data_IF_376987711499
#
_entry.id   IF_376987711499
#
_cell.length_a   1.000
_cell.length_b   1.000
_cell.length_c   1.000
_cell.angle_alpha   90.00
_cell.angle_beta   90.00
_cell.angle_gamma   90.00
#
_symmetry.space_group_name_H-M   'P 1'
#
loop_
_entity.id
_entity.type
_entity.pdbx_description
1 polymer ?
#
# COMPACT_ATOMS: atom_id res chain seq x y z
N UNK A 1 -6.17 -56.99 -25.30
CA UNK A 1 -6.04 -56.11 -26.17
C UNK A 1 -6.00 -54.38 -25.64
N UNK A 2 -4.32 -54.25 -25.58
CA UNK A 2 -4.74 -53.07 -24.36
C UNK A 2 -4.24 -52.21 -25.45
N UNK A 3 -4.81 -51.12 -24.91
CA UNK A 3 -4.20 -49.73 -25.59
C UNK A 3 -3.39 -49.04 -25.42
N UNK A 4 -2.11 -48.94 -26.01
CA UNK A 4 -1.22 -47.94 -25.46
C UNK A 4 -1.71 -46.41 -25.76
N UNK A 5 -1.77 -46.05 -24.67
CA UNK A 5 -2.08 -44.51 -24.23
C UNK A 5 -0.70 -43.50 -24.72
N UNK A 6 -1.21 -42.98 -25.71
CA UNK A 6 -0.18 -41.87 -26.29
C UNK A 6 0.37 -40.96 -25.57
N UNK A 7 1.62 -41.01 -24.94
CA UNK A 7 2.41 -40.03 -24.05
C UNK A 7 2.59 -38.70 -24.05
N UNK A 8 2.49 -38.40 -25.80
CA UNK A 8 3.08 -37.46 -26.06
C UNK A 8 2.22 -36.04 -26.16
N UNK A 9 0.92 -36.51 -26.36
CA UNK A 9 -0.55 -35.93 -25.83
C UNK A 9 -0.90 -35.06 -24.63
N UNK A 10 -0.48 -35.93 -23.85
CA UNK A 10 -0.43 -35.52 -22.39
C UNK A 10 0.78 -34.57 -21.95
N UNK A 11 2.05 -34.58 -22.52
CA UNK A 11 3.13 -33.37 -22.31
C UNK A 11 2.76 -32.22 -22.79
N UNK A 12 1.90 -32.43 -24.00
CA UNK A 12 1.50 -30.66 -24.80
C UNK A 12 0.42 -30.65 -23.76
N UNK A 13 -0.65 -30.81 -23.17
CA UNK A 13 -1.36 -30.46 -22.23
C UNK A 13 -1.06 -30.13 -21.41
N UNK A 14 -0.40 -30.64 -20.64
CA UNK A 14 0.75 -30.36 -19.77
C UNK A 14 1.48 -29.13 -19.77
N UNK A 15 1.89 -28.80 -20.73
CA UNK A 15 2.64 -27.26 -20.86
C UNK A 15 1.78 -26.84 -21.07
N UNK A 16 0.68 -26.49 -22.21
CA UNK A 16 -0.25 -25.92 -22.06
C UNK A 16 -1.12 -25.02 -20.56
N UNK A 17 -1.22 -26.09 -19.61
CA UNK A 17 -1.35 -26.22 -18.39
C UNK A 17 -0.62 -25.08 -17.62
N UNK A 18 0.65 -25.23 -17.96
CA UNK A 18 1.46 -25.00 -17.27
C UNK A 18 1.89 -23.40 -17.96
N UNK A 19 1.57 -22.90 -18.93
CA UNK A 19 1.48 -21.81 -19.53
C UNK A 19 0.74 -21.27 -19.34
N UNK A 20 -0.86 -21.61 -19.22
CA UNK A 20 -1.74 -21.14 -18.67
C UNK A 20 -1.36 -20.32 -17.04
N UNK A 21 -1.00 -21.54 -16.35
CA UNK A 21 -0.44 -21.23 -14.60
C UNK A 21 0.63 -20.21 -14.41
N UNK A 22 1.51 -19.83 -15.52
CA UNK A 22 2.26 -18.95 -15.44
C UNK A 22 1.75 -17.73 -15.63
N UNK A 23 0.59 -17.90 -16.67
CA UNK A 23 -0.06 -16.06 -17.19
C UNK A 23 -0.76 -15.74 -16.27
N UNK A 24 -1.80 -16.85 -15.48
CA UNK A 24 -2.56 -16.61 -14.42
C UNK A 24 -1.72 -16.28 -13.25
N UNK A 25 -0.65 -16.31 -12.95
CA UNK A 25 0.29 -15.64 -12.05
C UNK A 25 1.23 -14.73 -11.93
N UNK A 26 0.82 -14.10 -13.04
CA UNK A 26 1.27 -12.30 -13.51
C UNK A 26 0.62 -12.01 -13.87
N UNK A 27 -0.67 -11.97 -14.08
CA UNK A 27 -1.54 -10.48 -13.38
C UNK A 27 -1.96 -10.19 -12.11
N UNK A 28 -0.99 -8.59 -11.84
CA UNK A 28 -1.10 -8.09 -10.44
C UNK A 28 -2.80 -8.42 -10.02
N UNK A 29 -2.75 -8.74 -8.62
CA UNK A 29 -3.98 -8.21 -7.97
C UNK A 29 -4.65 -6.89 -8.80
N UNK A 30 -3.71 -5.96 -8.34
CA UNK A 30 -4.36 -5.10 -8.78
C UNK A 30 -4.87 -4.23 -10.70
N UNK A 31 -4.53 -5.01 -11.22
CA UNK A 31 -4.74 -4.80 -12.56
C UNK A 31 -6.76 -5.69 -12.83
N UNK A 32 -6.56 -6.32 -11.68
CA UNK A 32 -8.34 -6.96 -11.66
C UNK A 32 -9.49 -5.43 -11.51
N UNK A 33 -8.67 -4.74 -10.26
CA UNK A 33 -9.55 -4.06 -9.65
C UNK A 33 -9.46 -2.81 -10.11
N UNK A 34 -8.55 -2.30 -11.05
CA UNK A 34 -8.64 -0.75 -12.12
C UNK A 34 -9.65 -0.83 -12.49
N UNK A 35 -10.12 0.06 -12.41
CA UNK A 35 -11.59 0.35 -13.10
C UNK A 35 -11.09 1.37 -14.43
N UNK A 36 -11.17 1.11 -15.48
CA UNK A 36 -10.90 1.92 -16.96
C UNK A 36 -11.82 2.69 -17.50
N UNK A 37 -12.95 2.69 -16.62
CA UNK A 37 -14.25 3.20 -16.77
C UNK A 37 -13.84 4.92 -16.26
N UNK A 38 -13.25 4.75 -15.18
CA UNK A 38 -12.74 5.77 -14.62
C UNK A 38 -11.65 6.39 -14.43
N UNK A 39 -10.65 5.86 -15.11
CA UNK A 39 -8.83 6.27 -15.11
C UNK A 39 -8.92 6.97 -16.89
N UNK A 40 -7.77 7.47 -16.36
CA UNK A 40 -7.05 8.03 -17.56
C UNK A 40 -6.27 6.39 -18.31
N UNK A 41 -6.42 7.03 -20.07
CA UNK A 41 -6.03 5.98 -20.54
C UNK A 41 -4.36 6.87 -20.52
N UNK A 42 -3.68 5.67 -21.60
CA UNK A 42 -1.96 6.34 -21.80
C UNK A 42 -2.17 6.75 -22.65
N UNK A 43 -1.72 8.40 -21.90
CA UNK A 43 -1.94 9.46 -22.86
C UNK A 43 -0.48 9.50 -23.98
N UNK A 44 0.30 8.94 -23.79
CA UNK A 44 1.96 8.63 -24.54
C UNK A 44 1.01 7.85 -25.88
N UNK A 45 -0.19 6.57 -25.69
CA UNK A 45 -0.54 6.06 -26.66
C UNK A 45 -1.54 6.65 -27.62
N UNK A 46 -2.32 8.26 -27.31
CA UNK A 46 -3.45 8.53 -27.65
C UNK A 46 -3.22 9.07 -28.99
N UNK A 47 -3.95 9.02 -30.14
CA UNK A 47 -3.94 9.52 -31.14
C UNK A 47 -5.19 10.24 -31.85
N UNK A 48 -6.59 9.47 -31.01
CA UNK A 48 -7.83 10.67 -30.84
C UNK A 48 -7.73 11.16 -29.32
N UNK A 49 -7.74 12.51 -29.13
CA UNK A 49 -7.61 12.36 -28.21
C UNK A 49 -9.70 13.11 -27.75
N UNK A 50 -10.45 13.00 -28.91
CA UNK A 50 -11.86 13.35 -28.64
C UNK A 50 -12.59 12.13 -28.49
N UNK A 51 -12.02 11.12 -29.23
CA UNK A 51 -12.99 9.45 -28.75
C UNK A 51 -12.21 9.19 -27.31
N UNK A 52 -10.87 9.20 -27.10
CA UNK A 52 -9.98 8.48 -26.00
C UNK A 52 -10.20 9.26 -25.00
N UNK A 53 -10.05 10.16 -24.68
CA UNK A 53 -10.95 11.33 -23.57
C UNK A 53 -12.01 11.78 -23.24
N UNK A 54 -12.81 11.24 -23.82
CA UNK A 54 -14.29 11.38 -24.47
C UNK A 54 -14.72 11.58 -22.69
N UNK A 55 -14.31 10.82 -22.05
CA UNK A 55 -15.09 11.01 -20.64
C UNK A 55 -14.41 11.99 -19.66
N UNK A 56 -13.56 12.95 -19.97
CA UNK A 56 -12.95 13.47 -19.22
C UNK A 56 -13.32 15.50 -20.37
N UNK A 57 -13.67 16.00 -18.98
CA UNK A 57 -13.04 17.60 -19.43
C UNK A 57 -12.66 18.13 -19.01
N UNK A 58 -11.63 18.95 -20.28
CA UNK A 58 -10.57 19.82 -20.02
C UNK A 58 -10.88 21.06 -19.97
N UNK A 59 -10.71 21.67 -18.83
CA UNK A 59 -11.39 23.50 -18.87
C UNK A 59 -10.34 24.04 -18.93
N UNK A 60 -10.76 25.74 -19.58
CA UNK A 60 -9.80 26.52 -19.62
C UNK A 60 -8.37 26.27 -20.20
N UNK A 61 -7.28 26.40 -19.89
CA UNK A 61 -5.80 26.21 -20.64
C UNK A 61 -5.26 24.98 -20.35
N UNK A 62 -6.04 24.10 -20.18
CA UNK A 62 -5.33 22.48 -19.94
C UNK A 62 -5.42 22.15 -21.39
N UNK A 63 -4.30 21.49 -21.98
CA UNK A 63 -3.84 21.13 -22.63
C UNK A 63 -2.94 19.89 -22.60
N UNK A 64 -3.56 18.88 -23.89
CA UNK A 64 -2.38 17.50 -23.53
C UNK A 64 -1.15 18.34 -24.84
N UNK A 65 -0.34 17.68 -24.33
CA UNK A 65 1.42 17.90 -24.83
C UNK A 65 2.02 16.95 -24.61
N UNK A 66 2.39 15.99 -25.74
CA UNK A 66 3.76 14.95 -25.91
C UNK A 66 3.35 14.21 -24.54
N UNK A 67 2.12 13.55 -24.98
CA UNK A 67 1.36 12.73 -23.74
C UNK A 67 1.73 13.10 -22.34
N UNK A 68 1.46 14.28 -21.69
CA UNK A 68 0.96 14.58 -20.52
C UNK A 68 -0.20 15.84 -20.76
N UNK A 69 -0.91 15.68 -20.28
CA UNK A 69 -1.80 17.20 -19.85
C UNK A 69 -0.99 18.32 -19.01
N UNK A 70 -1.20 19.92 -19.62
CA UNK A 70 -0.26 20.72 -18.85
C UNK A 70 -1.47 21.74 -18.74
N UNK A 71 -1.75 21.63 -17.28
CA UNK A 71 -2.62 22.13 -16.50
C UNK A 71 -2.57 24.37 -17.04
N UNK A 72 -1.13 24.62 -16.36
CA UNK A 72 -0.95 26.09 -16.77
C UNK A 72 0.22 26.00 -17.67
N UNK A 73 0.00 26.00 -18.90
CA UNK A 73 0.78 26.37 -20.30
C UNK A 73 1.87 27.06 -20.27
N UNK A 74 1.40 28.71 -19.33
CA UNK A 74 1.88 29.93 -19.41
C UNK A 74 1.69 30.78 -18.02
N UNK A 75 2.55 31.81 -18.11
CA UNK A 75 2.02 32.71 -16.89
C UNK A 75 0.50 33.28 -16.98
N UNK A 76 0.35 32.75 -15.54
CA UNK A 76 -1.21 33.39 -14.91
C UNK A 76 -2.09 32.70 -15.90
N UNK A 77 -1.94 31.60 -15.62
CA UNK A 77 -3.02 30.78 -16.82
C UNK A 77 -3.60 30.07 -15.88
N UNK A 78 -4.90 29.52 -15.67
CA UNK A 78 -5.71 27.98 -14.96
C UNK A 78 -5.84 26.82 -15.92
N UNK A 79 -6.17 25.65 -15.65
CA UNK A 79 -6.40 24.58 -16.53
C UNK A 79 -7.20 23.37 -15.19
N UNK A 80 -8.03 22.77 -15.61
CA UNK A 80 -8.76 21.60 -14.85
C UNK A 80 -8.99 20.57 -15.49
N UNK A 81 -9.06 19.49 -15.13
CA UNK A 81 -9.38 18.44 -15.72
C UNK A 81 -10.57 17.17 -14.77
N UNK A 82 -11.79 17.03 -15.35
CA UNK A 82 -12.61 16.70 -14.92
C UNK A 82 -13.19 15.53 -15.29
N UNK A 83 -13.48 14.17 -14.78
CA UNK A 83 -13.93 12.95 -15.07
C UNK A 83 -15.70 13.21 -15.45
N UNK A 84 -15.80 13.12 -16.56
CA UNK A 84 -17.79 12.92 -16.72
C UNK A 84 -18.39 12.13 -15.99
N UNK A 85 -17.98 10.97 -15.67
CA UNK A 85 -19.31 9.84 -15.13
C UNK A 85 -18.69 10.44 -13.33
N UNK A 86 -19.50 10.29 -13.12
CA UNK A 86 -19.83 10.46 -11.43
C UNK A 86 -19.52 8.71 -10.48
N UNK A 87 -18.36 8.93 -10.01
CA UNK A 87 -18.39 7.46 -9.23
C UNK A 87 -19.13 6.93 -7.92
N UNK A 88 -19.50 5.89 -7.66
CA UNK A 88 -20.47 5.81 -6.31
C UNK A 88 -19.57 4.55 -5.77
N UNK A 89 -19.40 5.02 -4.29
CA UNK A 89 -18.12 4.41 -3.74
C UNK A 89 -18.95 2.96 -3.23
N UNK A 90 -18.56 1.84 -3.42
CA UNK A 90 -19.58 1.12 -3.14
C UNK A 90 -18.56 -0.05 -1.83
N UNK A 91 -17.76 0.26 -1.33
CA UNK A 91 -16.72 0.14 0.23
C UNK A 91 -15.69 0.62 0.28
N UNK A 92 -14.62 0.80 -0.49
CA UNK A 92 -13.33 1.14 -0.54
C UNK A 92 -13.29 1.83 -2.36
N UNK A 93 -11.88 2.49 -2.05
CA UNK A 93 -11.74 3.29 -3.31
C UNK A 93 -10.17 3.94 -3.00
N UNK A 94 -9.45 3.46 -4.36
CA UNK A 94 -8.31 4.21 -4.16
C UNK A 94 -8.25 4.85 -5.40
N UNK A 95 -7.79 5.80 -5.67
CA UNK A 95 -7.30 7.08 -6.91
C UNK A 95 -5.69 7.08 -6.71
N UNK A 96 -4.84 7.11 -7.47
CA UNK A 96 -3.57 7.31 -7.87
C UNK A 96 -3.40 8.45 -9.19
N UNK A 97 -2.79 9.67 -8.47
CA UNK A 97 -2.80 10.56 -9.69
C UNK A 97 -1.24 10.79 -9.78
N UNK A 98 -0.37 10.51 -10.50
CA UNK A 98 0.88 11.27 -11.62
C UNK A 98 1.35 12.50 -11.86
N UNK A 99 1.72 13.28 -11.22
CA UNK A 99 1.72 14.51 -11.35
C UNK A 99 3.34 15.04 -11.44
N UNK A 100 3.52 16.22 -11.89
CA UNK A 100 4.61 17.61 -11.18
C UNK A 100 4.80 18.37 -11.42
N UNK A 101 5.71 19.43 -10.89
CA UNK A 101 5.46 20.98 -11.07
C UNK A 101 6.58 20.95 -11.42
N UNK A 102 7.61 22.09 -12.98
CA UNK A 102 8.30 22.16 -13.17
C UNK A 102 8.42 23.42 -13.71
N UNK A 103 9.60 23.98 -13.85
CA UNK A 103 10.20 25.37 -14.87
C UNK A 103 10.23 26.61 -13.67
N UNK A 104 9.87 26.47 -12.42
CA UNK A 104 9.90 27.10 -11.33
C UNK A 104 9.72 26.71 -9.51
N UNK A 105 10.93 27.65 -9.27
CA UNK A 105 11.06 27.46 -7.60
C UNK A 105 10.90 28.41 -6.92
N UNK A 106 10.48 28.63 -6.22
CA UNK A 106 10.54 29.66 -4.68
C UNK A 106 8.41 30.20 -4.97
N UNK A 107 8.88 31.21 -4.20
CA UNK A 107 7.23 31.70 -3.82
C UNK A 107 6.76 32.12 -4.67
N UNK A 108 5.10 31.93 -5.03
CA UNK A 108 4.33 31.62 -5.68
C UNK A 108 2.91 31.44 -5.46
N UNK A 109 1.50 32.26 -5.87
CA UNK A 109 0.40 32.29 -5.78
C UNK A 109 0.34 30.96 -5.94
N UNK A 110 0.53 30.11 -7.12
CA UNK A 110 0.25 29.11 -7.71
C UNK A 110 0.11 27.93 -6.70
N UNK A 111 -0.72 26.84 -7.27
CA UNK A 111 -1.30 25.92 -6.61
C UNK A 111 -1.77 24.75 -7.55
N UNK A 112 -2.02 23.49 -6.99
CA UNK A 112 -2.30 22.48 -7.65
C UNK A 112 -3.54 21.43 -6.94
N UNK A 113 -4.59 21.31 -7.02
CA UNK A 113 -5.39 21.08 -6.27
C UNK A 113 -6.42 19.73 -7.15
N UNK A 114 -6.37 18.73 -5.92
CA UNK A 114 -7.03 17.39 -6.39
C UNK A 114 -7.75 17.46 -5.47
N UNK A 115 -9.66 17.11 -6.22
CA UNK A 115 -10.86 17.06 -5.78
C UNK A 115 -11.65 15.82 -5.19
N UNK A 116 -12.14 15.72 -4.93
CA UNK A 116 -13.45 14.77 -4.48
C UNK A 116 -14.93 15.62 -4.01
N UNK A 117 -15.51 16.15 -5.04
CA UNK A 117 -16.82 16.67 -4.48
C UNK A 117 -17.54 16.20 -4.84
N UNK A 118 -19.16 16.20 -3.97
CA UNK A 118 -20.53 15.59 -3.97
C UNK A 118 -21.31 16.72 -4.23
N UNK A 119 -22.40 16.57 -4.21
CA UNK A 119 -23.58 17.27 -4.25
C UNK A 119 -24.10 18.41 -5.55
N UNK A 120 -24.54 18.96 -5.59
CA UNK A 120 -24.89 19.71 -6.98
C UNK A 120 -24.21 21.20 -6.37
N UNK A 121 -22.64 21.09 -6.20
CA UNK A 121 -21.41 22.44 -6.03
C UNK A 121 -21.69 23.10 -7.33
N UNK A 122 -21.65 24.42 -7.29
CA UNK A 122 -21.97 25.21 -8.76
C UNK A 122 -20.25 25.14 -9.60
N UNK A 123 -20.46 25.27 -10.69
CA UNK A 123 -19.21 25.21 -11.02
C UNK A 123 -18.59 26.63 -11.43
N UNK A 124 -17.65 26.39 -10.23
CA UNK A 124 -16.87 27.40 -10.06
C UNK A 124 -15.74 27.32 -10.68
N UNK A 125 -14.51 28.49 -10.37
CA UNK A 125 -13.18 28.24 -10.65
C UNK A 125 -12.17 29.27 -10.00
N UNK A 126 -12.79 29.38 -8.97
CA UNK A 126 -12.50 30.96 -7.80
C UNK A 126 -11.07 30.24 -7.03
N UNK A 127 -11.19 28.93 -6.28
CA UNK A 127 -10.61 28.23 -5.55
C UNK A 127 -9.84 27.07 -6.45
N UNK A 128 -8.65 28.00 -6.86
CA UNK A 128 -7.48 26.90 -7.47
C UNK A 128 -7.94 26.14 -9.44
N UNK A 129 -8.66 27.38 -9.72
CA UNK A 129 -9.19 27.06 -10.87
C UNK A 129 -10.54 25.47 -11.23
N UNK A 130 -10.88 25.07 -10.35
CA UNK A 130 -11.41 23.88 -10.11
C UNK A 130 -12.43 24.14 -9.17
N UNK A 131 -12.64 24.55 -8.21
CA UNK A 131 -14.72 24.89 -7.26
C UNK A 131 -14.60 26.34 -7.17
N UNK A 132 -15.57 26.60 -6.86
CA UNK A 132 -16.18 27.33 -6.27
C UNK A 132 -16.31 27.10 -4.82
N UNK A 133 -16.23 29.22 -4.00
CA UNK A 133 -15.35 28.66 -2.59
C UNK A 133 -16.54 28.10 -2.05
N UNK A 134 -18.10 27.31 -2.22
CA UNK A 134 -18.91 26.39 -1.72
C UNK A 134 -18.51 25.55 -2.46
N UNK A 135 -17.92 24.50 -1.70
CA UNK A 135 -17.90 23.34 -2.33
C UNK A 135 -18.11 22.09 -1.28
N UNK A 136 -18.58 20.71 -1.51
CA UNK A 136 -19.00 19.40 -0.58
C UNK A 136 -18.55 18.57 -1.16
N UNK A 137 -17.25 17.84 -0.07
CA UNK A 137 -16.25 16.99 -0.43
C UNK A 137 -14.87 17.05 0.15
N UNK A 138 -13.91 17.36 -0.37
CA UNK A 138 -12.28 16.97 -0.19
C UNK A 138 -11.57 18.07 -1.22
N UNK A 139 -10.44 18.88 -0.63
CA UNK A 139 -9.50 19.11 -1.34
C UNK A 139 -7.98 18.83 -1.09
N UNK A 140 -7.56 18.11 -1.65
CA UNK A 140 -6.13 18.21 -1.28
C UNK A 140 -5.58 19.19 -2.07
N UNK A 141 -4.49 19.92 -1.58
CA UNK A 141 -3.88 21.25 -2.14
C UNK A 141 -2.38 20.61 -1.99
N UNK A 142 -1.81 21.28 -3.04
CA UNK A 142 -0.50 21.10 -3.22
C UNK A 142 0.37 22.95 -3.32
N UNK A 143 0.74 23.40 -2.34
CA UNK A 143 1.34 24.65 -3.15
C UNK A 143 2.86 25.27 -1.89
N UNK A 144 3.12 25.87 -1.87
CA UNK A 144 3.92 26.40 -1.22
C UNK A 144 3.19 27.63 -0.15
N UNK A 145 2.73 26.88 1.16
CA UNK A 145 2.07 27.43 2.48
C UNK A 145 3.27 28.79 2.47
N UNK A 146 2.44 29.44 3.53
CA UNK A 146 3.25 30.58 4.13
C UNK A 146 4.29 30.25 5.31
N UNK A 147 3.49 29.13 6.05
CA UNK A 147 4.22 28.36 7.18
C UNK A 147 4.83 27.61 7.33
N UNK A 148 4.55 26.43 6.26
CA UNK A 148 5.18 24.84 6.47
C UNK A 148 5.60 25.03 5.18
N UNK A 149 5.68 26.22 4.21
CA UNK A 149 6.75 25.62 3.18
C UNK A 149 6.30 24.87 1.93
N UNK A 150 6.85 24.04 0.45
CA UNK A 150 6.31 23.40 0.21
C UNK A 150 5.41 21.68 0.92
N UNK A 151 4.06 21.94 0.75
CA UNK A 151 3.54 20.89 1.61
C UNK A 151 2.21 20.61 0.59
N UNK A 152 1.90 19.33 1.01
CA UNK A 152 0.10 19.03 1.11
C UNK A 152 -0.70 19.78 2.04
N UNK A 153 -1.52 19.94 2.05
CA UNK A 153 -2.37 20.67 2.93
C UNK A 153 -4.28 19.89 2.40
N UNK A 154 -5.00 19.42 3.61
CA UNK A 154 -6.03 19.05 2.87
C UNK A 154 -6.99 19.50 3.80
N UNK A 155 -8.18 20.28 3.10
CA UNK A 155 -9.05 20.89 3.24
C UNK A 155 -10.45 20.29 3.55
N UNK A 156 -11.85 19.92 3.86
CA UNK A 156 -13.02 19.89 3.75
C UNK A 156 -13.68 21.03 4.06
N UNK A 157 -15.23 20.51 2.99
CA UNK A 157 -16.26 21.61 3.17
C UNK A 157 -17.42 20.82 2.99
N UNK A 158 -18.26 21.27 3.44
CA UNK A 158 -19.78 20.79 3.43
C UNK A 158 -21.00 21.48 2.48
N UNK A 159 -20.19 22.50 1.96
CA UNK A 159 -21.30 23.27 0.71
C UNK A 159 -22.26 24.48 1.80
N UNK A 160 -21.99 24.15 3.07
CA UNK A 160 -23.14 25.12 3.95
C UNK A 160 -22.24 26.82 4.10
N UNK A 161 -21.08 26.88 4.08
CA UNK A 161 -20.17 28.14 3.90
C UNK A 161 -19.37 28.19 2.70
N UNK A 162 -18.84 29.47 2.77
CA UNK A 162 -17.78 29.91 1.82
C UNK A 162 -16.66 29.69 2.29
N UNK A 163 -15.65 28.70 1.33
CA UNK A 163 -14.32 28.11 1.97
C UNK A 163 -13.05 29.55 1.73
N UNK A 164 -12.84 29.77 3.05
CA UNK A 164 -11.42 30.89 2.38
C UNK A 164 -10.76 29.77 2.86
N UNK A 165 -9.30 29.55 1.69
CA UNK A 165 -8.47 28.74 2.22
C UNK A 165 -6.99 29.83 3.31
N UNK A 166 -7.21 31.06 3.35
CA UNK A 166 -6.27 31.75 3.67
C UNK A 166 -6.70 31.61 5.60
N UNK A 167 -7.81 31.33 6.13
CA UNK A 167 -8.28 31.52 7.32
C UNK A 167 -8.58 30.29 7.55
N UNK A 168 -9.28 29.47 6.85
CA UNK A 168 -9.71 28.33 7.26
C UNK A 168 -8.10 27.09 7.72
N UNK A 169 -8.74 26.36 8.73
CA UNK A 169 -7.57 25.25 9.05
C UNK A 169 -8.17 23.94 8.04
N UNK A 170 -6.45 23.91 7.97
CA UNK A 170 -6.42 22.11 7.17
C UNK A 170 -6.70 21.18 8.00
N UNK A 171 -7.59 20.15 7.74
CA UNK A 171 -7.64 19.09 8.78
C UNK A 171 -6.40 17.96 9.05
N UNK A 172 -5.27 18.35 7.90
CA UNK A 172 -4.43 17.23 8.03
C UNK A 172 -2.88 18.19 6.87
N UNK A 173 -1.85 17.78 6.79
CA UNK A 173 -1.33 18.23 6.54
C UNK A 173 0.56 17.47 6.52
N UNK A 174 1.20 17.38 5.45
CA UNK A 174 2.37 16.81 5.63
C UNK A 174 4.10 17.93 4.27
N UNK A 175 5.22 17.83 4.62
CA UNK A 175 5.89 18.42 4.40
C UNK A 175 5.96 17.43 2.95
N UNK A 176 6.26 18.30 1.65
CA UNK A 176 6.63 17.69 0.46
C UNK A 176 7.01 18.76 -0.32
N UNK A 177 8.36 17.78 -1.29
CA UNK A 177 9.02 19.08 -2.17
C UNK A 177 8.13 18.10 -3.80
N UNK A 178 8.18 19.32 -3.89
CA UNK A 178 7.13 19.05 -5.53
C UNK A 178 7.67 19.96 -6.72
N UNK A 179 8.12 21.45 -6.11
CA UNK A 179 8.56 22.20 -7.31
C UNK A 179 10.08 22.23 -8.03
N UNK A 180 9.99 22.51 -8.98
CA UNK A 180 10.73 22.21 -10.50
C UNK A 180 11.72 21.05 -10.09
N UNK A 181 10.66 20.05 -10.48
CA UNK A 181 11.13 17.97 -10.14
C UNK A 181 10.79 17.83 -11.39
N UNK A 182 12.13 17.09 -11.83
CA UNK A 182 11.85 16.59 -13.41
C UNK A 182 11.55 15.23 -13.29
N UNK A 183 11.10 14.49 -11.76
CA UNK A 183 11.08 13.44 -11.69
C UNK A 183 9.01 13.54 -11.12
N UNK A 184 8.00 12.88 -11.94
CA UNK A 184 6.83 13.31 -11.57
C UNK A 184 6.44 12.81 -10.45
N UNK A 185 5.68 12.82 -9.01
CA UNK A 185 5.46 11.83 -8.18
C UNK A 185 4.14 11.54 -8.16
N UNK A 186 3.72 10.62 -6.83
CA UNK A 186 2.15 9.71 -6.93
C UNK A 186 1.93 10.08 -5.89
N UNK A 187 0.24 10.50 -5.91
CA UNK A 187 -0.09 11.07 -4.78
C UNK A 187 -1.57 9.72 -4.82
N UNK A 188 -1.32 8.94 -3.72
CA UNK A 188 -2.25 8.52 -3.79
C UNK A 188 -3.12 8.18 -2.85
N UNK A 189 -4.41 8.38 -2.92
CA UNK A 189 -5.62 8.35 -2.08
C UNK A 189 -6.85 7.53 -1.91
N UNK A 190 -6.61 6.48 -0.74
CA UNK A 190 -7.36 5.82 -0.41
C UNK A 190 -8.90 5.76 0.30
N UNK A 191 -9.87 5.86 0.18
CA UNK A 191 -11.09 6.14 0.97
C UNK A 191 -11.44 4.25 1.38
N UNK A 192 -11.39 3.85 2.38
CA UNK A 192 -12.34 2.50 2.53
C UNK A 192 -13.46 2.85 3.68
N UNK A 193 -14.39 2.80 3.33
CA UNK A 193 -15.86 2.69 3.95
C UNK A 193 -15.98 1.85 5.40
N UNK A 194 -15.39 0.21 5.09
CA UNK A 194 -15.60 -0.90 5.59
C UNK A 194 -14.55 -0.68 6.55
N UNK A 195 -13.37 0.03 6.56
CA UNK A 195 -12.38 0.35 7.56
C UNK A 195 -13.02 1.43 8.61
N UNK A 196 -13.79 1.42 8.85
CA UNK A 196 -14.23 2.75 9.58
C UNK A 196 -14.00 3.81 8.92
N UNK A 197 -14.46 4.13 7.90
CA UNK A 197 -14.00 5.22 6.98
C UNK A 197 -13.21 5.87 7.43
N UNK A 198 -11.67 4.96 6.75
CA UNK A 198 -10.08 5.16 7.08
C UNK A 198 -10.13 6.35 6.06
N UNK A 199 -9.85 7.57 5.73
CA UNK A 199 -9.19 7.88 4.68
C UNK A 199 -7.56 8.59 4.95
N UNK A 200 -6.67 8.35 3.73
CA UNK A 200 -5.44 8.18 3.81
C UNK A 200 -5.23 8.22 2.32
N UNK A 201 -3.44 8.85 2.73
CA UNK A 201 -3.38 10.20 1.38
C UNK A 201 -1.80 9.37 1.99
N UNK A 202 -0.89 9.06 0.73
CA UNK A 202 0.22 8.50 0.16
C UNK A 202 0.58 9.49 -0.96
N UNK A 203 1.99 10.03 -0.66
CA UNK A 203 2.58 10.78 -1.62
C UNK A 203 4.52 9.79 -1.57
N UNK A 204 4.27 9.21 -2.84
CA UNK A 204 5.47 8.28 -3.44
C UNK A 204 5.41 7.38 -2.10
N UNK A 205 4.55 6.67 -1.92
CA UNK A 205 4.41 5.21 -1.14
C UNK A 205 4.82 5.92 0.59
N UNK A 206 4.79 7.02 0.64
CA UNK A 206 5.40 7.53 2.36
C UNK A 206 3.29 8.19 2.68
N UNK A 207 3.64 7.46 3.83
CA UNK A 207 1.77 8.37 4.24
C UNK A 207 2.43 9.69 4.49
N UNK A 208 1.20 10.26 4.28
CA UNK A 208 1.13 11.83 4.32
C UNK A 208 0.26 11.76 5.99
N UNK A 209 -1.13 11.66 5.71
CA UNK A 209 -1.72 11.83 6.68
C UNK A 209 -2.61 10.45 6.65
N UNK A 210 -3.47 10.13 7.75
CA UNK A 210 -4.28 8.73 7.75
C UNK A 210 -5.69 9.26 8.58
N UNK A 211 -6.55 9.34 8.54
CA UNK A 211 -7.68 10.18 9.35
C UNK A 211 -8.97 8.92 8.98
N UNK A 212 -10.20 8.93 10.44
CA UNK A 212 -11.27 8.49 10.48
C UNK A 212 -12.30 9.04 10.50
N UNK A 213 -11.46 10.47 10.91
CA UNK A 213 -13.50 11.38 11.17
C UNK A 213 -13.62 11.99 9.94
N UNK A 214 -13.14 11.52 9.16
CA UNK A 214 -14.04 12.36 7.48
C UNK A 214 -14.59 11.18 6.88
N UNK A 215 -15.99 11.24 6.64
CA UNK A 215 -17.18 10.81 5.58
C UNK A 215 -17.49 11.52 4.89
N UNK A 216 -17.89 10.99 3.95
CA UNK A 216 -18.35 10.85 2.25
C UNK A 216 -19.99 10.85 2.63
N UNK A 217 -21.11 11.79 2.31
CA UNK A 217 -22.21 10.84 2.17
C UNK A 217 -22.28 9.50 1.50
N UNK A 218 -23.12 8.65 2.15
CA UNK A 218 -23.24 7.61 1.90
C UNK A 218 -24.42 7.43 0.14
N UNK A 219 -24.15 6.75 -0.73
CA UNK A 219 -24.77 6.47 -1.99
C UNK A 219 -24.74 8.01 -2.94
N UNK A 220 -24.21 9.09 -2.44
CA UNK A 220 -24.12 9.80 -3.12
C UNK A 220 -22.59 9.84 -3.94
N UNK A 221 -22.75 9.86 -5.35
CA UNK A 221 -21.61 10.28 -6.49
C UNK A 221 -20.79 11.06 -6.16
N UNK A 222 -19.46 11.00 -6.60
CA UNK A 222 -18.20 11.73 -6.46
C UNK A 222 -18.03 12.11 -7.61
N UNK A 223 -17.55 13.00 -7.82
CA UNK A 223 -17.07 14.35 -8.91
C UNK A 223 -15.49 14.11 -8.61
N UNK A 224 -15.13 13.22 -9.62
CA UNK A 224 -13.39 13.31 -9.36
C UNK A 224 -12.43 14.32 -10.24
N UNK A 225 -11.58 15.21 -9.94
CA UNK A 225 -10.80 15.88 -11.11
C UNK A 225 -9.75 16.75 -10.27
N UNK A 226 -8.63 17.44 -11.30
CA UNK A 226 -7.58 18.16 -10.63
C UNK A 226 -7.84 19.32 -11.32
N UNK A 227 -7.38 20.51 -10.69
CA UNK A 227 -7.21 21.62 -11.13
C UNK A 227 -5.89 22.14 -10.31
N UNK A 228 -5.42 23.61 -11.65
CA UNK A 228 -4.20 24.09 -11.38
C UNK A 228 -4.32 25.63 -11.62
N UNK A 229 -3.46 26.62 -10.99
CA UNK A 229 -3.55 27.94 -11.11
C UNK A 229 -1.85 28.12 -10.86
N UNK A 230 -1.27 29.23 -11.77
CA UNK A 230 -0.42 29.72 -11.56
C UNK A 230 -0.39 31.51 -11.82
N UNK A 231 0.78 31.95 -11.18
CA UNK A 231 0.67 32.98 -11.07
C UNK A 231 1.71 33.54 -12.45
N UNK A 232 2.57 35.35 -12.25
CA UNK A 232 3.49 35.16 -13.25
C UNK A 232 4.38 35.01 -13.49
N UNK A 233 4.86 34.15 -12.58
CA UNK A 233 6.41 32.38 -13.01
C UNK A 233 6.24 31.62 -13.70
N UNK A 234 6.89 31.11 -14.50
CA UNK A 234 6.66 29.46 -15.27
C UNK A 234 6.61 28.96 -14.52
N UNK A 235 5.99 28.43 -13.39
CA UNK A 235 5.27 27.15 -12.69
C UNK A 235 4.68 26.19 -13.61
N UNK A 236 4.83 25.43 -14.15
CA UNK A 236 3.71 24.49 -14.92
C UNK A 236 3.37 22.72 -14.33
N UNK A 237 1.90 22.98 -14.40
CA UNK A 237 1.51 21.57 -13.48
C UNK A 237 0.88 20.98 -14.32
N UNK A 238 1.46 19.80 -14.13
CA UNK A 238 1.23 18.62 -15.45
C UNK A 238 0.83 17.43 -14.74
N UNK A 239 -0.17 16.70 -15.21
CA UNK A 239 -0.89 15.10 -15.15
C UNK A 239 -0.41 14.25 -16.09
N UNK A 240 0.33 13.16 -15.70
CA UNK A 240 1.13 12.20 -16.78
C UNK A 240 -0.18 10.85 -16.77
N UNK A 241 -0.57 10.51 -15.40
CA UNK A 241 -1.74 9.70 -15.28
C UNK A 241 -2.31 9.43 -14.09
N UNK A 242 -3.80 9.16 -14.64
CA UNK A 242 -4.96 9.01 -13.63
C UNK A 242 -5.41 7.79 -13.02
N UNK A 243 -5.31 6.85 -11.92
CA UNK A 243 -5.60 5.19 -11.80
C UNK A 243 -6.72 5.40 -11.18
N UNK A 244 -7.62 5.26 -10.89
CA UNK A 244 -8.79 4.38 -10.25
C UNK A 244 -9.28 2.64 -10.06
N UNK A 245 -9.13 2.85 -8.75
CA UNK A 245 -9.37 1.62 -8.54
C UNK A 245 -10.74 0.95 -7.62
N UNK A 246 -11.59 -0.08 -7.51
CA UNK A 246 -13.07 -0.20 -6.70
C UNK A 246 -12.37 -1.42 -6.17
N UNK A 247 -11.51 -0.50 -4.98
CA UNK A 247 -11.19 -1.26 -3.95
C UNK A 247 -9.63 -0.56 -3.54
N UNK A 248 -9.27 -0.95 -1.94
CA UNK A 248 -7.84 -1.11 -1.59
C UNK A 248 -6.75 -1.51 -2.26
N UNK A 249 -5.54 -1.42 -2.76
CA UNK A 249 -4.76 -1.87 -3.58
C UNK A 249 -3.78 -2.47 -2.38
N UNK A 250 -3.11 -3.16 -3.02
CA UNK A 250 -2.06 -3.79 -1.99
C UNK A 250 -0.88 -2.70 -1.48
N UNK A 251 -0.34 -1.73 -2.48
CA UNK A 251 0.50 -0.38 -1.80
C UNK A 251 0.03 0.31 -0.91
N UNK A 252 -1.19 0.68 -1.58
CA UNK A 252 -2.25 1.09 -0.06
C UNK A 252 -2.02 0.84 1.05
N UNK A 253 -1.75 -0.35 1.62
CA UNK A 253 -1.54 -1.40 3.05
C UNK A 253 -0.27 -0.95 3.11
N UNK A 254 0.89 0.02 2.32
CA UNK A 254 2.08 -0.07 3.10
C UNK A 254 1.71 1.06 4.64
N UNK A 255 1.94 0.34 5.59
CA UNK A 255 2.22 1.00 7.08
C UNK A 255 3.12 1.89 7.13
N UNK A 256 2.81 2.80 7.87
CA UNK A 256 3.25 4.22 8.25
C UNK A 256 4.71 3.75 9.36
N UNK A 257 5.32 3.13 8.81
CA UNK A 257 6.82 2.92 9.25
C UNK A 257 7.79 4.42 8.95
N UNK A 258 7.71 4.72 8.10
CA UNK A 258 8.17 6.21 7.49
C UNK A 258 7.02 7.22 7.04
N UNK A 259 6.26 7.71 8.21
CA UNK A 259 5.56 8.89 7.73
C UNK A 259 6.40 10.06 7.16
N UNK A 260 6.16 11.10 6.00
CA UNK A 260 6.52 12.23 5.56
C UNK A 260 6.81 13.43 7.16
N UNK A 261 7.53 13.97 6.86
CA UNK A 261 7.70 14.65 8.12
C UNK A 261 6.34 15.76 8.46
N UNK A 262 5.78 15.58 9.12
CA UNK A 262 4.23 16.52 9.72
C UNK A 262 5.10 18.01 10.37
N UNK A 263 4.37 18.82 10.11
CA UNK A 263 5.16 20.54 10.29
C UNK A 263 4.92 20.36 11.96
N UNK A 264 5.67 20.70 13.04
CA UNK A 264 5.67 20.81 13.97
C UNK A 264 5.58 22.61 14.30
N UNK A 265 4.80 23.08 15.22
CA UNK A 265 4.80 24.18 15.71
C UNK A 265 5.75 24.45 16.80
N UNK A 266 6.83 25.65 16.82
CA UNK A 266 7.74 25.96 17.22
C UNK A 266 7.59 27.29 18.34
N UNK A 267 7.65 26.86 19.50
CA UNK A 267 7.03 28.93 20.01
C UNK A 267 8.82 29.35 20.65
N UNK A 268 8.69 30.37 20.18
CA UNK A 268 10.32 30.61 20.49
C UNK A 268 10.07 31.57 21.80
N UNK A 269 10.38 30.71 22.86
CA UNK A 269 10.53 31.69 24.15
C UNK A 269 11.65 32.86 24.41
N UNK A 270 11.72 33.77 24.26
CA UNK A 270 12.58 34.70 24.89
C UNK A 270 13.09 35.30 26.57
N UNK A 271 13.43 34.57 27.00
CA UNK A 271 13.97 34.94 28.49
C UNK A 271 14.21 36.20 28.28
N UNK A 272 13.53 37.29 29.14
CA UNK A 272 13.32 38.94 29.38
C UNK A 272 14.55 39.31 30.21
N UNK A 273 15.22 38.59 30.86
CA UNK A 273 16.24 38.90 31.45
C UNK A 273 17.57 38.22 30.85
N UNK A 274 17.74 37.43 30.33
CA UNK A 274 19.29 36.55 29.72
C UNK A 274 19.22 36.81 28.16
N UNK A 275 18.18 37.17 27.36
CA UNK A 275 17.84 37.45 25.87
C UNK A 275 18.30 36.08 25.50
N UNK A 276 18.32 34.72 26.16
CA UNK A 276 18.45 33.87 25.39
C UNK A 276 17.40 32.63 24.93
N UNK A 277 17.18 33.10 23.53
CA UNK A 277 16.05 31.85 22.54
C UNK A 277 15.98 30.64 23.20
N UNK A 278 15.04 30.39 23.50
CA UNK A 278 14.77 29.00 23.48
C UNK A 278 13.69 28.19 22.88
N UNK A 279 13.43 27.59 21.55
CA UNK A 279 12.19 27.00 21.11
C UNK A 279 11.34 25.65 21.81
N UNK A 280 10.36 26.28 21.78
CA UNK A 280 9.61 25.07 22.83
C UNK A 280 8.49 24.68 21.80
N UNK A 281 8.84 23.44 21.54
CA UNK A 281 7.85 22.42 20.43
C UNK A 281 6.28 22.45 20.95
N UNK A 282 5.05 23.08 20.53
CA UNK A 282 3.71 23.08 20.31
C UNK A 282 2.91 22.06 19.33
N UNK A 283 2.01 21.63 19.29
CA UNK A 283 1.62 21.54 18.32
C UNK A 283 0.23 22.18 18.44
N UNK A 284 -0.58 22.77 17.22
CA UNK A 284 -1.15 23.32 16.47
C UNK A 284 -2.55 23.26 17.14
N UNK A 285 -3.11 22.22 18.03
CA UNK A 285 -4.41 21.85 19.23
C UNK A 285 -4.15 21.84 20.48
N UNK A 286 -2.78 22.12 20.73
CA UNK A 286 -2.21 22.36 22.70
C UNK A 286 -3.25 23.74 23.27
N UNK A 287 -4.18 23.99 23.27
CA UNK A 287 -4.59 24.76 24.07
C UNK A 287 -5.42 24.36 25.28
N UNK A 288 -4.49 23.25 26.24
CA UNK A 288 -4.53 22.79 27.73
C UNK A 288 -3.98 22.15 28.11
N UNK A 289 -3.32 22.15 29.17
CA UNK A 289 -2.74 21.52 30.15
C UNK A 289 -2.32 20.10 30.26
N UNK A 290 -0.88 19.86 30.59
CA UNK A 290 -0.17 19.12 30.81
C UNK A 290 -1.07 17.44 31.63
N UNK A 291 -1.60 17.07 30.47
CA UNK A 291 -2.45 15.08 30.22
C UNK A 291 -1.77 14.91 28.78
N UNK A 292 -1.70 13.86 29.72
CA UNK A 292 -1.09 13.01 27.65
C UNK A 292 -1.91 13.29 27.11
N UNK A 293 -1.57 13.79 26.39
CA UNK A 293 -3.14 13.98 24.99
C UNK A 293 -3.39 13.25 24.14
N UNK A 294 -4.70 13.01 23.78
CA UNK A 294 -5.00 11.86 22.63
C UNK A 294 -4.20 11.82 21.78
N UNK A 295 -3.74 12.56 20.99
CA UNK A 295 -3.27 12.93 19.83
C UNK A 295 -1.62 12.52 20.11
N UNK A 296 -0.67 12.46 20.86
CA UNK A 296 0.42 11.80 21.54
C UNK A 296 0.11 10.29 21.52
N UNK A 297 -1.07 9.69 22.15
CA UNK A 297 -1.15 8.48 22.56
C UNK A 297 -1.16 7.69 20.80
N UNK A 298 -2.20 8.85 20.05
CA UNK A 298 -2.53 8.30 18.39
C UNK A 298 -1.23 8.18 18.21
N UNK A 299 -0.14 9.22 18.09
CA UNK A 299 1.40 9.10 17.51
C UNK A 299 1.78 8.10 18.04
N UNK A 300 1.90 7.92 19.15
CA UNK A 300 2.46 5.98 19.65
C UNK A 300 1.98 5.05 18.84
N UNK A 301 0.55 5.08 19.13
CA UNK A 301 -0.61 3.63 18.73
C UNK A 301 0.09 3.94 17.04
N UNK A 302 -0.16 4.86 16.07
CA UNK A 302 0.31 4.62 14.57
C UNK A 302 1.43 4.07 14.51
N UNK A 303 2.35 4.69 15.14
CA UNK A 303 4.15 4.39 15.63
C UNK A 303 4.27 2.55 16.01
N UNK A 304 3.42 2.15 17.00
CA UNK A 304 3.28 1.02 17.25
C UNK A 304 2.66 0.10 16.48
N UNK A 305 1.55 0.46 15.62
CA UNK A 305 0.77 -0.30 14.68
C UNK A 305 1.94 -0.70 13.15
N UNK A 306 2.28 1.22 12.84
CA UNK A 306 3.29 0.88 11.60
C UNK A 306 4.18 -0.47 12.14
N UNK A 307 4.83 -0.85 13.47
CA UNK A 307 6.20 -1.05 13.74
C UNK A 307 5.22 -2.89 13.73
N UNK A 308 4.01 -3.05 14.45
CA UNK A 308 3.54 -4.16 14.34
C UNK A 308 3.24 -4.69 13.27
N UNK A 309 2.69 -3.67 12.12
CA UNK A 309 2.74 -4.35 10.78
C UNK A 309 3.61 -4.50 9.64
N UNK A 310 4.75 -3.70 10.07
CA UNK A 310 5.65 -3.99 9.85
C UNK A 310 6.68 -5.35 10.18
N UNK A 311 6.40 -5.60 11.42
CA UNK A 311 7.05 -7.02 11.52
C UNK A 311 5.82 -8.12 11.58
N UNK A 312 5.77 -8.45 10.29
CA UNK A 312 4.82 -9.41 9.72
C UNK A 312 3.97 -10.31 10.58
N UNK A 313 3.39 -9.69 10.85
CA UNK A 313 1.99 -10.69 11.99
C UNK A 313 1.55 -11.90 11.52
N UNK A 314 1.61 -12.19 10.20
CA UNK A 314 1.32 -13.46 9.74
C UNK A 314 2.11 -14.94 10.23
N UNK A 315 3.44 -14.74 10.64
CA UNK A 315 3.82 -16.10 10.93
C UNK A 315 3.85 -15.65 12.57
N UNK A 316 3.23 -15.35 13.53
CA UNK A 316 2.86 -15.10 14.20
C UNK A 316 1.33 -15.37 14.47
N UNK A 317 0.35 -15.08 14.31
CA UNK A 317 -0.59 -15.23 13.76
C UNK A 317 -1.15 -16.99 12.99
N UNK A 318 -0.03 -17.69 12.44
CA UNK A 318 0.14 -18.99 12.05
C UNK A 318 0.88 -19.67 13.28
N UNK A 319 1.42 -19.12 14.12
CA UNK A 319 2.02 -19.89 15.27
C UNK A 319 0.97 -19.92 16.44
N UNK A 320 0.29 -19.03 16.34
CA UNK A 320 -1.09 -18.88 17.51
C UNK A 320 -2.12 -19.78 16.89
N UNK A 321 -2.10 -19.65 15.97
CA UNK A 321 -3.37 -20.73 15.52
C UNK A 321 -2.89 -22.02 15.58
N UNK A 322 -1.51 -23.03 15.09
CA UNK A 322 -1.00 -23.67 15.76
C UNK A 322 -1.07 -24.01 17.35
N UNK A 323 -0.61 -22.99 18.14
CA UNK A 323 -1.02 -23.54 19.07
C UNK A 323 -2.18 -23.69 19.94
N UNK A 324 -3.05 -23.03 19.61
CA UNK A 324 -4.75 -23.03 20.01
C UNK A 324 -5.23 -24.85 19.12
N UNK A 325 -4.54 -24.88 18.20
CA UNK A 325 -5.03 -26.14 17.60
C UNK A 325 -4.21 -27.71 18.23
N UNK A 326 -3.40 -27.05 18.88
CA UNK A 326 -2.70 -27.87 19.90
C UNK A 326 -3.09 -28.10 21.07
N UNK A 327 -3.62 -27.19 21.66
CA UNK A 327 -4.39 -27.17 22.75
C UNK A 327 -5.73 -27.78 22.37
N UNK A 328 -6.27 -27.75 21.77
CA UNK A 328 -7.77 -28.26 21.59
C UNK A 328 -7.60 -30.05 21.47
N UNK A 329 -6.50 -30.04 20.95
CA UNK A 329 -5.70 -31.62 20.32
C UNK A 329 -5.79 -32.13 21.77
N UNK A 330 -4.90 -31.69 23.05
CA UNK A 330 -4.80 -31.75 23.93
C UNK A 330 -6.08 -31.76 24.75
N UNK A 331 -6.88 -30.70 24.80
CA UNK A 331 -8.27 -31.06 25.28
C UNK A 331 -9.04 -32.47 25.34
N UNK A 332 -8.54 -32.80 23.96
CA UNK A 332 -9.75 -33.75 23.70
C UNK A 332 -9.45 -35.17 23.79
N UNK A 333 -7.18 -35.28 24.04
CA UNK A 333 -6.91 -36.13 24.30
C UNK A 333 -6.82 -36.56 26.09
N UNK A 334 -7.08 -35.36 27.00
CA UNK A 334 -7.65 -35.17 28.30
C UNK A 334 -9.17 -35.78 28.54
N UNK A 335 -9.80 -35.21 27.92
CA UNK A 335 -11.49 -35.54 27.56
C UNK A 335 -11.70 -37.48 28.64
N UNK A 336 -11.46 -38.15 28.02
CA UNK A 336 -11.15 -39.33 29.30
C UNK A 336 -10.79 -39.20 30.08
N UNK A 337 -9.75 -38.89 30.58
CA UNK A 337 -8.90 -38.67 31.50
C UNK A 337 -9.90 -38.07 32.63
N UNK A 338 -10.87 -36.81 32.20
CA UNK A 338 -11.66 -35.95 33.42
C UNK A 338 -12.93 -36.95 33.47
N UNK A 339 -13.32 -37.58 32.45
CA UNK A 339 -14.33 -38.15 32.50
C UNK A 339 -14.80 -39.74 33.32
N UNK A 340 -13.22 -40.02 33.67
CA UNK A 340 -12.94 -41.16 34.75
C UNK A 340 -12.97 -40.56 35.83
N UNK A 341 -12.09 -39.64 36.59
CA UNK A 341 -12.51 -38.92 37.42
C UNK A 341 -13.92 -38.63 37.90
N UNK A 342 -14.79 -38.21 36.98
CA UNK A 342 -16.05 -37.71 37.41
C UNK A 342 -16.94 -39.41 37.54
N UNK A 343 -16.79 -40.44 37.00
CA UNK A 343 -17.13 -41.54 36.97
C UNK A 343 -16.52 -42.55 38.19
N UNK A 344 -15.44 -41.84 38.64
CA UNK A 344 -15.05 -42.40 40.37
C UNK A 344 -15.55 -42.22 41.31
N UNK A 345 -16.64 -40.74 41.59
CA UNK A 345 -17.63 -40.41 42.46
C UNK A 345 -18.59 -40.91 42.74
N UNK A 346 -19.23 -41.69 41.86
CA UNK A 346 -20.79 -42.53 41.49
C UNK A 346 -20.80 -43.62 41.38
N UNK A 347 -19.51 -44.79 41.29
CA UNK A 347 -20.05 -46.22 41.90
C UNK A 347 -18.92 -46.91 42.14
N UNK A 348 -18.94 -47.93 43.02
CA UNK A 348 -17.66 -48.55 43.61
C UNK A 348 -16.94 -49.09 42.80
N UNK A 349 -15.44 -49.63 42.99
CA UNK A 349 -14.57 -49.81 42.49
C UNK A 349 -15.04 -51.31 41.74
N UNK A 350 -14.64 -51.24 40.33
CA UNK A 350 -14.64 -52.66 39.42
C UNK A 350 -12.99 -52.79 39.06
N UNK A 351 -12.41 -53.78 39.74
CA UNK A 351 -11.53 -54.41 39.83
C UNK A 351 -10.38 -54.98 38.59
N UNK A 352 -11.68 -55.32 37.36
CA UNK A 352 -10.94 -55.62 36.19
C UNK A 352 -10.53 -54.04 35.06
N UNK A 353 -10.67 -52.49 35.38
CA UNK A 353 -10.10 -51.71 34.93
C UNK A 353 -9.04 -51.37 35.53
N UNK A 354 -8.10 -51.50 36.72
CA UNK A 354 -7.57 -51.21 37.46
C UNK A 354 -6.22 -52.17 36.75
N UNK A 355 -6.74 -53.27 36.06
CA UNK A 355 -5.46 -54.28 35.59
C UNK A 355 -5.13 -53.77 34.22
N UNK A 356 -5.53 -52.94 33.30
CA UNK A 356 -5.41 -52.17 32.11
C UNK A 356 -4.37 -51.37 32.32
N UNK A 357 -4.83 -50.17 33.65
CA UNK A 357 -3.67 -49.50 33.93
C UNK A 357 -2.43 -50.09 33.81
N UNK A 358 -2.55 -50.82 34.99
CA UNK A 358 -1.27 -51.53 35.47
C UNK A 358 -0.47 -52.33 34.11
N UNK A 359 -1.31 -52.67 32.97
CA UNK A 359 -1.24 -53.53 31.48
C UNK A 359 -0.45 -52.51 31.00
N UNK A 360 -0.76 -51.01 30.90
CA UNK A 360 -0.05 -50.05 29.88
C UNK A 360 1.00 -49.51 30.65
N UNK A 361 1.16 -49.24 31.68
CA UNK A 361 2.16 -49.11 32.22
C UNK A 361 3.81 -49.97 32.26
N UNK A 362 3.29 -51.41 32.16
CA UNK A 362 4.08 -51.83 31.43
C UNK A 362 4.76 -52.29 29.91
N UNK A 363 3.56 -52.07 28.87
CA UNK A 363 3.55 -51.49 27.69
C UNK A 363 4.58 -50.20 27.68
N UNK A 364 4.29 -49.46 28.37
CA UNK A 364 5.25 -47.95 28.02
C UNK A 364 6.70 -48.38 28.51
N UNK A 365 7.19 -49.24 29.58
CA UNK A 365 8.30 -49.55 29.58
C UNK A 365 9.13 -50.00 28.32
N UNK A 366 8.18 -51.19 28.27
CA UNK A 366 8.54 -51.44 26.74
C UNK A 366 8.70 -51.22 25.35
N UNK A 367 8.09 -49.67 25.34
CA UNK A 367 8.12 -48.77 24.05
C UNK A 367 9.60 -48.11 24.50
N UNK A 368 9.49 -47.50 25.38
CA UNK A 368 10.81 -47.10 25.96
C UNK A 368 12.02 -47.79 25.56
N UNK A 369 12.22 -49.37 25.72
CA UNK A 369 13.51 -49.96 25.63
C UNK A 369 13.34 -49.79 24.22
N UNK A 370 12.27 -50.40 23.17
CA UNK A 370 11.87 -50.58 22.03
C UNK A 370 13.02 -48.89 21.55
N UNK A 371 12.61 -47.73 21.86
CA UNK A 371 12.63 -46.48 21.26
C UNK A 371 13.95 -45.49 21.58
N UNK A 372 14.93 -46.67 22.65
CA UNK A 372 16.83 -46.47 22.95
C UNK A 372 17.13 -47.78 22.41
N UNK A 373 16.45 -49.16 21.76
CA UNK A 373 17.18 -49.78 21.01
C UNK A 373 16.97 -49.15 19.45
N UNK A 374 16.06 -48.40 19.12
CA UNK A 374 16.14 -48.10 17.88
C UNK A 374 17.13 -46.91 17.93
N UNK A 375 17.47 -45.92 18.61
CA UNK A 375 18.07 -45.19 18.80
C UNK A 375 19.65 -45.40 18.56
N UNK A 376 20.12 -46.88 19.48
CA UNK A 376 21.39 -47.41 19.09
C UNK A 376 21.92 -48.52 17.72
N UNK A 377 20.36 -48.55 17.00
CA UNK A 377 20.61 -49.34 16.28
C UNK A 377 20.95 -47.70 14.81
N UNK A 378 20.14 -46.76 14.95
CA UNK A 378 20.67 -45.56 14.14
C UNK A 378 21.44 -45.29 14.34
N UNK A 379 22.68 -45.26 15.69
CA UNK A 379 23.86 -45.06 15.60
C UNK A 379 24.83 -45.42 15.13
N UNK A 380 24.20 -47.46 15.11
CA UNK A 380 25.26 -48.07 14.19
C UNK A 380 25.38 -48.16 12.82
N UNK A 381 23.94 -47.61 12.67
CA UNK A 381 23.69 -47.50 11.00
C UNK A 381 24.26 -45.82 10.81
N UNK A 382 24.68 -45.12 11.71
CA UNK A 382 25.45 -43.80 11.33
C UNK A 382 26.83 -43.47 11.22
N UNK A 383 27.12 -45.06 11.37
CA UNK A 383 29.07 -45.39 11.18
C UNK A 383 29.07 -45.81 10.24
N UNK A 384 27.99 -46.70 9.67
CA UNK A 384 28.79 -47.43 8.15
C UNK A 384 27.96 -47.36 6.85
N UNK A 385 27.33 -46.08 6.61
CA UNK A 385 26.92 -45.47 5.48
C UNK A 385 27.89 -44.11 5.37
N UNK A 386 28.44 -43.60 4.86
CA UNK A 386 29.42 -42.24 4.39
C UNK A 386 30.25 -42.56 3.55
N UNK A 387 29.93 -42.60 2.05
CA UNK A 387 30.30 -42.36 1.24
C UNK A 387 29.62 -40.76 0.24
N UNK A 388 30.85 -40.33 0.06
CA UNK A 388 30.43 -38.92 0.14
C UNK A 388 30.03 -38.68 -1.84
N UNK A 389 29.98 -39.66 -2.79
CA UNK A 389 29.66 -39.55 -3.96
C UNK A 389 28.47 -39.42 -4.41
N UNK A 390 27.48 -39.08 -3.51
CA UNK A 390 26.15 -39.34 -4.50
C UNK A 390 25.28 -37.87 -4.63
N UNK A 391 26.09 -37.13 -3.14
CA UNK A 391 25.25 -35.81 -3.38
C UNK A 391 27.00 -34.55 -4.20
N UNK A 392 27.96 -35.06 -4.01
CA UNK A 392 28.02 -34.48 -5.15
C UNK A 392 28.29 -34.58 -6.20
N UNK A 393 27.40 -35.62 -6.98
CA UNK A 393 27.14 -35.78 -8.11
C UNK A 393 25.74 -35.65 -8.39
N UNK A 394 24.71 -35.23 -7.75
CA UNK A 394 23.46 -34.41 -7.89
C UNK A 394 23.86 -32.85 -7.74
N UNK A 395 24.03 -32.14 -6.97
CA UNK A 395 25.05 -30.72 -6.64
C UNK A 395 25.58 -30.48 -7.93
N UNK A 396 26.42 -31.23 -8.49
CA UNK A 396 27.30 -31.06 -9.87
C UNK A 396 26.59 -30.74 -11.00
N UNK A 397 25.58 -31.11 -11.09
CA UNK A 397 24.18 -31.53 -12.50
C UNK A 397 23.86 -29.86 -12.58
N UNK A 398 23.22 -29.98 -11.02
CA UNK A 398 22.94 -28.55 -11.14
C UNK A 398 23.81 -27.20 -10.95
N UNK A 399 24.66 -26.99 -10.93
CA UNK A 399 26.07 -25.98 -10.61
C UNK A 399 26.28 -26.16 -12.42
N UNK A 400 26.22 -26.92 -13.71
CA UNK A 400 26.81 -27.12 -14.33
C UNK A 400 25.83 -25.97 -15.22
N UNK A 401 24.17 -26.37 -15.20
CA UNK A 401 23.03 -25.21 -15.49
C UNK A 401 23.39 -24.08 -15.35
N UNK A 402 23.48 -23.71 -14.22
CA UNK A 402 23.92 -22.56 -13.61
C UNK A 402 25.03 -21.57 -14.53
N UNK A 403 26.00 -22.30 -14.41
CA UNK A 403 27.09 -21.87 -15.34
C UNK A 403 26.76 -21.77 -16.39
N UNK A 404 25.95 -22.63 -17.07
CA UNK A 404 25.82 -22.29 -18.69
C UNK A 404 24.82 -20.75 -18.55
N UNK A 405 24.06 -21.02 -18.15
CA UNK A 405 22.87 -19.32 -17.64
C UNK A 405 24.10 -18.07 -17.94
N UNK A 406 25.01 -18.42 -16.73
CA UNK A 406 25.60 -17.29 -16.71
C UNK A 406 26.87 -17.20 -17.76
N UNK A 407 26.66 -17.71 -18.42
CA UNK A 407 28.00 -17.97 -19.56
C UNK A 407 27.10 -17.16 -20.81
N UNK A 408 26.13 -17.71 -21.05
CA UNK A 408 24.97 -16.97 -22.30
C UNK A 408 24.76 -15.67 -22.12
N UNK A 409 24.40 -15.58 -20.68
CA UNK A 409 24.00 -13.71 -20.16
C UNK A 409 25.60 -12.84 -20.80
N UNK A 410 26.24 -13.52 -19.88
CA UNK A 410 27.60 -12.44 -20.44
C UNK A 410 28.08 -12.90 -21.90
N UNK A 411 27.78 -13.59 -22.56
CA UNK A 411 27.85 -13.73 -23.92
C UNK A 411 26.91 -12.04 -24.78
N UNK A 412 26.01 -12.72 -24.23
CA UNK A 412 25.26 -11.47 -24.60
C UNK A 412 25.13 -10.10 -24.27
N UNK A 413 25.70 -10.07 -23.21
CA UNK A 413 25.71 -8.67 -22.42
C UNK A 413 27.11 -8.32 -23.16
N UNK A 414 27.96 -8.76 -23.57
CA UNK A 414 29.54 -8.38 -24.05
C UNK A 414 28.97 -8.19 -25.90
N UNK A 415 27.84 -8.60 -26.28
CA UNK A 415 27.74 -8.43 -27.89
C UNK A 415 26.96 -7.24 -27.72
N UNK A 416 25.86 -7.23 -27.06
CA UNK A 416 25.46 -5.35 -26.73
C UNK A 416 26.16 -4.71 -26.53
N UNK A 417 27.04 -4.55 -25.76
CA UNK A 417 27.81 -3.43 -25.39
C UNK A 417 28.99 -3.33 -26.88
N UNK A 418 29.12 -4.18 -27.24
CA UNK A 418 29.98 -4.47 -29.15
C UNK A 418 28.99 -3.72 -29.88
N UNK A 419 27.75 -4.00 -30.09
CA UNK A 419 26.87 -3.17 -30.97
C UNK A 419 26.63 -1.77 -30.17
N UNK A 420 26.82 -1.66 -28.95
CA UNK A 420 26.48 -0.26 -28.87
C UNK A 420 27.85 0.97 -28.98
N UNK A 421 29.20 0.20 -29.00
CA UNK A 421 30.37 0.91 -29.60
C UNK A 421 29.93 0.89 -30.91
N UNK A 422 29.78 -0.02 -31.82
CA UNK A 422 30.29 -0.08 -33.29
C UNK A 422 28.81 1.49 -34.07
N UNK A 423 27.43 1.25 -33.33
CA UNK A 423 26.33 2.79 -33.30
C UNK A 423 26.98 4.00 -32.86
N UNK A 424 28.27 3.86 -32.18
CA UNK A 424 28.92 5.07 -31.62
C UNK A 424 29.90 5.34 -32.55
N UNK A 425 30.70 5.16 -33.65
CA UNK A 425 31.39 5.45 -34.61
C UNK A 425 30.83 5.33 -35.96
N UNK A 426 29.41 5.74 -36.13
CA UNK A 426 28.57 5.84 -37.76
C UNK A 426 28.15 7.61 -36.71
#
# INVERSE_FOLDING_TARGET
MQRKMNYHNIGVILLYFCIWIVQAKVTPKDELVLNKGYSLPNLLEVKDPQKELSKWVLRDKAKLEEGRFVLTPGKSTKGSLWLKPEYKVQGAITIEWTFRSFGFRGSTTGGLAFWLKQGNAEDGTELFGGSSEKFDGLMILLRLDDKLGESVTAYLNDGSKNFDFKSSPYFASCLFQYQDSMVPSTLRLTYNALDNHLLKLQMDNRVCFQTRKVKFMENSPLRIGTSAVNDASKESFEILKMRLYDGVIEDSLIPNVNPMGQPKVVTKVINSQSGEESFKERLPFSEKGESITKNELFEKINKLEGKIMANDINPLLLKMNKIVENERELIQRLRPVLDLEEAEYRSGVNDDKFQDFLSMNANLDKLIKEQDRTRLEMKLHSERNNGPDEIFSKVSLWLAILIFIMITLAYYMFRINQDIKKVKLL
#
